data_IF_963103548192
#
_entry.id   IF_963103548192
#
_cell.length_a   1.000
_cell.length_b   1.000
_cell.length_c   1.000
_cell.angle_alpha   90.00
_cell.angle_beta   90.00
_cell.angle_gamma   90.00
#
_symmetry.space_group_name_H-M   'P 1'
#
loop_
_entity.id
_entity.type
_entity.pdbx_description
1 polymer ?
#
# COMPACT_ATOMS: atom_id res chain seq x y z
N UNK A 1 -0.12 -40.09 26.17
CA UNK A 1 1.00 -39.79 25.51
C UNK A 1 0.92 -39.87 24.34
N UNK A 2 0.52 -38.44 23.48
CA UNK A 2 0.54 -38.70 22.25
C UNK A 2 1.24 -37.42 21.53
N UNK A 3 2.43 -37.14 20.86
CA UNK A 3 3.75 -36.43 20.65
C UNK A 3 3.09 -35.44 19.83
N UNK A 4 2.88 -34.47 19.53
CA UNK A 4 2.52 -33.38 18.86
C UNK A 4 3.85 -33.17 18.13
N UNK A 5 3.95 -33.91 16.47
CA UNK A 5 4.37 -32.94 15.54
C UNK A 5 4.62 -31.45 15.68
N UNK A 6 6.07 -31.20 15.72
CA UNK A 6 6.14 -29.64 15.46
C UNK A 6 6.72 -29.66 13.72
N UNK A 7 5.52 -29.16 13.33
CA UNK A 7 5.45 -28.62 11.48
C UNK A 7 6.64 -27.62 11.47
N UNK A 8 8.03 -27.82 11.04
CA UNK A 8 9.36 -26.68 10.83
C UNK A 8 8.70 -25.82 9.91
N UNK A 9 8.51 -24.56 10.23
CA UNK A 9 8.43 -23.54 9.15
C UNK A 9 9.29 -24.06 7.95
N UNK A 10 9.07 -23.63 6.76
CA UNK A 10 10.65 -23.80 5.92
C UNK A 10 11.01 -22.16 6.16
N UNK A 11 12.78 -22.69 6.57
CA UNK A 11 13.55 -21.66 6.87
C UNK A 11 13.40 -20.88 5.18
N UNK A 12 12.87 -19.67 5.79
CA UNK A 12 12.87 -18.42 5.10
C UNK A 12 14.13 -17.71 4.66
N UNK A 13 15.47 -18.16 4.09
CA UNK A 13 16.43 -17.82 3.58
C UNK A 13 15.98 -17.09 2.39
N UNK A 14 16.24 -15.47 2.50
CA UNK A 14 16.14 -14.45 1.21
C UNK A 14 16.69 -15.21 0.08
N UNK A 15 15.79 -16.05 -0.69
CA UNK A 15 15.82 -16.02 -2.29
C UNK A 15 15.37 -15.13 -3.36
N UNK A 16 16.11 -14.53 -3.48
CA UNK A 16 15.62 -13.42 -4.39
C UNK A 16 15.69 -13.97 -5.79
N UNK A 17 13.72 -14.36 -5.55
CA UNK A 17 13.22 -15.05 -7.37
C UNK A 17 13.06 -13.66 -8.10
N UNK A 18 13.72 -14.21 -9.59
CA UNK A 18 14.50 -13.49 -10.64
C UNK A 18 12.53 -13.51 -11.19
N UNK A 19 12.55 -12.20 -11.74
CA UNK A 19 11.09 -11.51 -12.21
C UNK A 19 11.56 -11.03 -13.73
N UNK A 20 10.15 -11.61 -14.29
CA UNK A 20 10.03 -10.75 -15.88
C UNK A 20 10.40 -9.13 -15.47
N UNK A 21 10.88 -8.57 -16.44
CA UNK A 21 11.40 -7.49 -16.60
C UNK A 21 12.32 -6.69 -15.60
N UNK A 22 13.17 -7.41 -14.80
CA UNK A 22 14.67 -7.18 -13.76
C UNK A 22 15.40 -7.13 -14.93
N UNK A 23 16.65 -6.31 -14.44
CA UNK A 23 18.03 -6.40 -15.24
C UNK A 23 18.82 -6.75 -14.27
N UNK A 24 19.74 -7.89 -14.77
CA UNK A 24 20.43 -8.33 -14.46
C UNK A 24 21.86 -8.57 -15.13
N UNK A 25 22.96 -8.47 -14.35
CA UNK A 25 24.37 -8.46 -14.73
C UNK A 25 24.94 -10.02 -14.43
N UNK A 26 25.19 -10.58 -15.37
CA UNK A 26 25.79 -12.14 -15.32
C UNK A 26 27.49 -12.17 -15.68
N UNK A 27 28.38 -12.28 -15.04
CA UNK A 27 29.70 -12.75 -14.95
C UNK A 27 29.98 -13.38 -14.58
N UNK A 28 31.32 -14.17 -14.97
CA UNK A 28 32.16 -15.14 -15.02
C UNK A 28 33.26 -14.87 -14.96
N UNK A 29 34.14 -15.42 -13.95
CA UNK A 29 34.95 -15.40 -13.67
C UNK A 29 36.18 -15.59 -14.47
N UNK A 30 37.11 -14.73 -14.76
CA UNK A 30 38.42 -15.08 -15.98
C UNK A 30 37.86 -14.88 -17.72
N UNK A 31 36.54 -14.73 -17.42
CA UNK A 31 36.26 -14.58 -18.94
C UNK A 31 35.03 -13.05 -19.21
N UNK A 32 35.63 -12.31 -19.13
CA UNK A 32 35.03 -10.68 -19.42
C UNK A 32 34.32 -10.73 -20.63
N UNK A 33 33.97 -11.77 -21.59
CA UNK A 33 34.25 -11.68 -22.80
C UNK A 33 32.27 -12.20 -22.50
N UNK A 34 32.38 -13.36 -21.40
CA UNK A 34 31.09 -13.91 -21.48
C UNK A 34 30.31 -12.94 -20.27
N UNK A 35 30.70 -11.73 -19.95
CA UNK A 35 29.85 -10.95 -18.86
C UNK A 35 29.16 -9.95 -19.67
N UNK A 36 27.80 -9.89 -19.33
CA UNK A 36 26.35 -9.55 -20.13
C UNK A 36 25.42 -8.88 -19.19
N UNK A 37 25.32 -7.62 -19.00
CA UNK A 37 24.00 -6.91 -19.00
C UNK A 37 22.81 -7.29 -19.70
N UNK A 38 21.89 -7.56 -19.03
CA UNK A 38 20.54 -7.86 -19.70
C UNK A 38 19.10 -7.59 -19.30
N UNK A 39 18.49 -7.41 -19.99
CA UNK A 39 17.41 -7.54 -19.31
C UNK A 39 16.21 -9.12 -19.54
N UNK A 40 15.61 -9.12 -18.16
CA UNK A 40 14.88 -11.03 -18.45
C UNK A 40 13.79 -10.79 -19.22
N UNK A 41 13.57 -11.26 -20.32
CA UNK A 41 12.20 -11.04 -20.87
C UNK A 41 10.78 -11.11 -20.20
N UNK A 42 9.91 -11.14 -20.87
CA UNK A 42 8.45 -11.65 -20.60
C UNK A 42 7.71 -12.75 -20.03
N UNK A 43 8.70 -13.27 -21.41
CA UNK A 43 8.99 -15.26 -21.54
C UNK A 43 9.36 -15.79 -20.12
N UNK A 44 10.29 -15.07 -19.11
CA UNK A 44 11.49 -15.64 -18.15
C UNK A 44 12.25 -15.51 -19.04
N UNK A 45 13.14 -15.57 -19.91
CA UNK A 45 14.43 -15.96 -20.86
C UNK A 45 15.26 -14.69 -21.08
N UNK A 46 16.57 -15.74 -20.87
CA UNK A 46 17.59 -14.41 -21.38
C UNK A 46 18.43 -14.88 -22.30
N UNK A 47 18.85 -14.01 -23.44
CA UNK A 47 19.57 -14.97 -24.04
C UNK A 47 21.05 -14.67 -23.75
N UNK A 48 21.65 -15.62 -23.86
CA UNK A 48 23.43 -15.43 -23.30
C UNK A 48 23.74 -16.47 -24.39
N UNK A 49 25.23 -15.76 -24.37
CA UNK A 49 26.30 -15.79 -25.26
C UNK A 49 26.46 -17.73 -25.01
N UNK A 50 26.71 -17.64 -26.12
CA UNK A 50 27.27 -19.56 -26.42
C UNK A 50 26.05 -20.19 -25.49
N UNK A 51 25.43 -20.18 -24.90
CA UNK A 51 24.29 -21.01 -24.46
C UNK A 51 22.55 -20.78 -25.00
N UNK A 52 22.89 -19.71 -26.16
CA UNK A 52 21.14 -19.15 -26.70
C UNK A 52 19.89 -18.68 -25.15
N UNK A 53 19.00 -19.28 -25.98
CA UNK A 53 17.88 -18.82 -24.58
C UNK A 53 18.12 -19.55 -23.58
N UNK A 54 18.42 -18.99 -22.08
CA UNK A 54 18.45 -19.44 -20.58
C UNK A 54 17.02 -19.25 -20.03
N UNK A 55 16.40 -19.63 -19.19
CA UNK A 55 15.17 -19.80 -18.94
C UNK A 55 15.38 -19.10 -17.09
N UNK A 56 15.81 -17.68 -16.89
CA UNK A 56 16.02 -17.38 -15.48
C UNK A 56 15.13 -16.90 -14.95
N UNK A 57 13.69 -17.18 -15.19
CA UNK A 57 12.25 -16.34 -14.96
C UNK A 57 11.81 -17.30 -13.64
N UNK A 58 11.45 -16.71 -12.34
CA UNK A 58 11.26 -17.74 -11.01
C UNK A 58 11.88 -18.09 -10.84
N UNK A 59 13.60 -18.09 -10.86
CA UNK A 59 14.77 -18.85 -10.43
C UNK A 59 15.20 -17.94 -9.48
N UNK A 60 15.70 -18.70 -8.04
CA UNK A 60 16.46 -18.28 -6.80
C UNK A 60 18.03 -17.57 -8.03
N UNK A 61 18.88 -16.93 -7.23
CA UNK A 61 20.00 -16.41 -7.64
C UNK A 61 20.92 -17.30 -8.26
N UNK A 62 20.93 -18.41 -7.07
CA UNK A 62 22.05 -19.71 -6.88
C UNK A 62 21.43 -20.73 -8.01
N UNK A 63 20.41 -20.66 -8.14
CA UNK A 63 19.89 -21.59 -9.39
C UNK A 63 20.03 -21.14 -10.47
N UNK A 64 20.18 -20.11 -11.30
CA UNK A 64 20.05 -19.29 -12.39
C UNK A 64 21.95 -18.92 -12.35
N UNK A 65 22.98 -18.91 -11.31
CA UNK A 65 24.09 -19.14 -11.83
C UNK A 65 24.98 -20.54 -11.70
N UNK A 66 23.94 -21.67 -11.38
CA UNK A 66 24.32 -23.06 -11.33
C UNK A 66 23.85 -23.57 -12.67
N UNK A 67 22.75 -22.97 -13.50
CA UNK A 67 21.79 -23.26 -14.65
C UNK A 67 22.99 -23.04 -15.99
N UNK A 68 23.47 -21.21 -15.42
CA UNK A 68 24.06 -21.11 -16.38
C UNK A 68 25.75 -21.66 -16.40
N UNK A 69 26.29 -22.28 -15.41
CA UNK A 69 27.32 -22.68 -15.12
C UNK A 69 27.58 -24.22 -15.63
N UNK A 70 26.18 -25.04 -15.45
CA UNK A 70 26.56 -25.88 -16.03
C UNK A 70 26.00 -26.32 -17.14
N UNK A 71 25.90 -25.36 -17.93
CA UNK A 71 25.38 -25.08 -19.28
C UNK A 71 27.02 -24.80 -20.04
N UNK A 72 27.50 -23.42 -19.61
CA UNK A 72 28.96 -23.63 -19.84
C UNK A 72 29.85 -24.81 -20.18
N UNK A 73 29.78 -25.61 -18.92
CA UNK A 73 30.85 -26.56 -18.61
C UNK A 73 30.10 -27.95 -19.86
N UNK A 74 28.71 -28.25 -20.13
CA UNK A 74 28.71 -29.40 -20.39
C UNK A 74 28.75 -28.90 -22.31
N UNK A 75 28.25 -27.38 -22.51
CA UNK A 75 29.05 -27.19 -23.86
C UNK A 75 30.63 -27.07 -24.09
N UNK A 76 31.35 -27.59 -23.13
CA UNK A 76 32.86 -27.61 -23.43
C UNK A 76 33.32 -25.95 -23.28
N UNK A 77 32.65 -24.66 -23.13
CA UNK A 77 32.86 -23.74 -22.96
C UNK A 77 33.78 -23.15 -22.52
N UNK A 78 33.99 -23.39 -20.98
CA UNK A 78 34.72 -23.21 -19.78
C UNK A 78 34.73 -24.28 -18.71
N UNK A 79 35.64 -24.70 -18.85
CA UNK A 79 36.38 -25.96 -17.69
C UNK A 79 35.99 -25.68 -16.53
N UNK A 80 35.92 -25.13 -15.58
CA UNK A 80 35.04 -24.88 -14.43
C UNK A 80 34.59 -22.81 -14.31
N UNK A 81 33.13 -23.23 -14.53
CA UNK A 81 33.00 -21.85 -15.04
C UNK A 81 32.66 -21.35 -12.93
N UNK A 82 32.84 -20.32 -12.98
CA UNK A 82 32.61 -19.46 -11.93
C UNK A 82 31.50 -18.22 -12.38
N UNK A 83 29.90 -18.53 -12.42
CA UNK A 83 28.80 -17.48 -12.33
C UNK A 83 28.86 -16.42 -11.59
N UNK A 84 28.78 -15.50 -11.29
CA UNK A 84 27.88 -14.39 -10.30
C UNK A 84 26.90 -13.59 -11.18
N UNK A 85 25.78 -14.07 -10.82
CA UNK A 85 24.30 -12.92 -11.34
C UNK A 85 23.90 -12.06 -9.77
N UNK A 86 23.96 -10.73 -10.50
CA UNK A 86 23.49 -9.64 -9.79
C UNK A 86 22.93 -8.89 -10.27
N UNK A 87 21.51 -8.82 -9.85
CA UNK A 87 20.06 -7.95 -10.21
C UNK A 87 20.40 -6.63 -10.04
N UNK A 88 20.40 -5.75 -11.36
CA UNK A 88 20.69 -4.60 -10.98
C UNK A 88 19.58 -3.72 -10.95
N UNK A 89 18.58 -4.13 -11.33
CA UNK A 89 16.85 -3.36 -11.09
C UNK A 89 16.29 -4.38 -11.09
N UNK A 90 14.97 -4.14 -9.78
CA UNK A 90 14.28 -4.71 -9.75
C UNK A 90 12.49 -4.44 -10.32
N UNK A 91 12.75 -4.31 -11.28
CA UNK A 91 11.25 -3.87 -12.14
C UNK A 91 9.89 -4.94 -12.13
N UNK A 92 9.98 -5.88 -12.02
CA UNK A 92 9.12 -7.06 -12.32
C UNK A 92 8.51 -7.30 -10.96
N UNK A 93 8.38 -6.39 -9.73
CA UNK A 93 8.04 -6.45 -8.40
C UNK A 93 7.95 -5.39 -7.95
N UNK A 94 6.86 -4.14 -8.31
CA UNK A 94 6.45 -3.20 -7.89
C UNK A 94 5.05 -3.17 -7.19
N UNK A 95 4.51 -2.05 -6.48
CA UNK A 95 3.29 -1.47 -6.33
C UNK A 95 3.44 0.09 -6.41
N UNK A 96 2.06 0.14 -6.49
CA UNK A 96 1.66 1.65 -6.56
C UNK A 96 0.82 2.24 -5.31
N UNK A 97 1.15 3.15 -5.47
CA UNK A 97 0.81 4.04 -4.03
C UNK A 97 0.20 5.31 -4.74
N UNK A 98 -0.89 5.46 -4.70
CA UNK A 98 -1.85 6.66 -4.84
C UNK A 98 -3.46 7.44 -4.41
N UNK A 99 -3.84 8.41 -4.78
CA UNK A 99 -4.24 9.36 -3.60
C UNK A 99 -3.66 10.57 -3.16
N UNK A 100 -4.02 10.88 -1.99
CA UNK A 100 -3.49 11.69 -0.77
C UNK A 100 -1.96 11.18 -0.19
N UNK A 101 -1.25 10.95 -1.27
CA UNK A 101 0.02 11.08 -0.67
C UNK A 101 0.82 11.82 -1.09
N UNK A 102 1.86 12.06 -0.30
CA UNK A 102 3.17 13.33 -0.89
C UNK A 102 3.64 13.01 -2.28
N UNK A 103 3.76 11.67 -2.50
CA UNK A 103 4.83 11.00 -3.29
C UNK A 103 3.78 10.04 -3.89
N UNK A 104 3.05 10.23 -4.88
CA UNK A 104 2.37 9.28 -6.07
C UNK A 104 3.27 8.65 -6.73
N UNK A 105 2.80 6.80 -7.09
CA UNK A 105 3.79 6.73 -7.72
C UNK A 105 3.84 4.97 -7.90
N UNK A 106 4.75 4.46 -9.03
CA UNK A 106 5.11 2.93 -8.64
C UNK A 106 7.03 2.62 -7.98
N UNK A 107 6.49 2.17 -6.75
CA UNK A 107 7.46 2.11 -6.14
C UNK A 107 8.11 0.14 -6.31
N UNK A 108 9.66 -0.13 -6.69
CA UNK A 108 9.95 -1.36 -6.61
C UNK A 108 9.76 -1.61 -5.15
N UNK A 109 9.44 -3.22 -4.44
CA UNK A 109 9.31 -4.02 -3.91
C UNK A 109 10.89 -4.36 -3.80
N UNK A 110 11.67 -3.82 -3.13
CA UNK A 110 13.54 -4.32 -2.96
C UNK A 110 13.42 -5.88 -2.66
N UNK A 111 12.70 -5.79 -1.04
CA UNK A 111 12.43 -6.47 -0.19
C UNK A 111 11.18 -8.07 -0.30
N UNK A 112 11.41 -9.00 -0.35
CA UNK A 112 9.96 -9.80 0.04
C UNK A 112 9.31 -9.33 0.42
N UNK A 113 9.82 -9.39 2.14
CA UNK A 113 8.55 -9.07 2.97
C UNK A 113 8.27 -7.45 3.16
N UNK A 114 8.70 -6.50 2.34
CA UNK A 114 7.81 -5.53 2.28
C UNK A 114 6.64 -4.80 3.08
N UNK A 115 6.51 -4.30 3.92
CA UNK A 115 4.91 -3.93 4.45
C UNK A 115 4.32 -2.67 3.77
N UNK A 116 3.07 -2.44 4.52
CA UNK A 116 2.36 -1.21 3.94
C UNK A 116 2.91 0.00 4.77
N UNK A 117 3.11 -0.24 5.56
CA UNK A 117 4.02 1.02 6.60
C UNK A 117 5.20 1.36 5.62
N UNK A 118 6.04 0.40 5.68
CA UNK A 118 7.35 0.56 4.50
C UNK A 118 7.40 1.33 3.58
N UNK A 119 6.38 1.00 2.50
CA UNK A 119 5.82 1.07 1.27
C UNK A 119 5.07 2.79 1.44
N UNK A 120 4.43 3.14 1.97
CA UNK A 120 4.08 4.54 2.71
C UNK A 120 4.96 5.31 3.02
N UNK A 121 6.31 4.55 3.78
CA UNK A 121 7.30 5.41 4.07
C UNK A 121 8.30 6.04 2.75
N UNK A 122 8.48 4.99 2.04
CA UNK A 122 8.55 5.37 0.85
C UNK A 122 8.01 6.41 -0.15
N UNK A 123 6.59 6.51 0.41
CA UNK A 123 5.58 7.65 -0.81
C UNK A 123 5.69 9.05 0.47
N UNK A 124 6.24 8.84 1.29
CA UNK A 124 6.68 10.13 1.89
C UNK A 124 5.58 10.40 3.27
N UNK A 125 4.46 9.25 3.12
CA UNK A 125 3.38 9.28 3.75
C UNK A 125 2.19 9.65 3.28
N UNK A 126 1.21 9.84 4.42
CA UNK A 126 0.17 10.53 3.87
C UNK A 126 0.29 11.92 3.92
N UNK A 127 -0.45 12.77 2.40
CA UNK A 127 -0.62 14.04 2.68
C UNK A 127 -1.12 14.76 3.37
N UNK A 128 -0.97 16.19 3.54
CA UNK A 128 -1.97 16.74 4.42
C UNK A 128 -3.65 16.75 3.62
N UNK A 129 -4.73 16.24 4.04
CA UNK A 129 -6.16 16.29 4.16
C UNK A 129 -5.88 14.58 3.13
N UNK A 130 -5.19 13.61 3.55
CA UNK A 130 -5.65 12.20 3.29
C UNK A 130 -6.09 11.80 4.62
N UNK A 131 -6.93 10.90 4.30
CA UNK A 131 -7.20 9.75 4.95
C UNK A 131 -6.59 8.64 6.05
N UNK A 132 -7.36 8.56 7.02
CA UNK A 132 -6.18 7.99 8.10
C UNK A 132 -6.71 6.17 7.95
N UNK A 133 -7.63 6.00 7.00
CA UNK A 133 -8.02 4.59 6.49
C UNK A 133 -7.37 4.50 4.57
N UNK A 134 -6.79 3.49 4.60
CA UNK A 134 -6.22 3.35 3.29
C UNK A 134 -6.60 2.10 2.73
N UNK A 135 -6.78 2.34 1.19
CA UNK A 135 -7.47 0.90 0.70
C UNK A 135 -6.29 0.02 -0.36
N UNK A 136 -6.21 -1.02 0.23
CA UNK A 136 -5.16 -1.71 -0.34
C UNK A 136 -5.65 -2.73 -1.17
N UNK A 137 -5.85 -2.95 -2.45
CA UNK A 137 -6.10 -4.00 -3.66
C UNK A 137 -5.17 -4.37 -4.55
N UNK A 138 -5.20 -5.86 -4.56
CA UNK A 138 -4.26 -6.70 -5.55
C UNK A 138 -4.79 -7.97 -5.75
N UNK A 139 -4.29 -9.26 -5.95
CA UNK A 139 -4.65 -10.57 -5.79
C UNK A 139 -3.76 -11.50 -5.55
N UNK A 140 -4.92 -11.83 -4.30
CA UNK A 140 -3.77 -13.10 -3.54
C UNK A 140 -4.13 -14.66 -4.16
N UNK A 141 -3.19 -15.56 -4.64
CA UNK A 141 -3.58 -17.12 -4.91
C UNK A 141 -4.59 -16.84 -6.09
N UNK A 142 -4.72 -15.79 -7.37
CA UNK A 142 -5.16 -15.51 -8.35
C UNK A 142 -6.87 -15.23 -7.72
N UNK A 143 -7.08 -14.63 -6.55
CA UNK A 143 -8.69 -14.16 -6.50
C UNK A 143 -8.01 -12.74 -5.90
N UNK A 144 -8.99 -12.07 -6.53
CA UNK A 144 -9.45 -10.38 -6.25
C UNK A 144 -9.09 -10.50 -4.26
N UNK A 145 -7.64 -9.59 -4.22
CA UNK A 145 -7.91 -9.26 -3.14
C UNK A 145 -8.13 -7.76 -2.45
N UNK A 146 -9.11 -7.01 -1.62
CA UNK A 146 -9.20 -5.63 -1.18
C UNK A 146 -9.32 -6.10 0.49
N UNK A 147 -8.73 -5.10 1.31
CA UNK A 147 -8.43 -4.53 2.53
C UNK A 147 -8.05 -3.22 2.73
N UNK A 148 -9.19 -2.97 3.53
CA UNK A 148 -9.16 -1.20 4.42
C UNK A 148 -8.27 -1.55 5.73
N UNK A 149 -7.07 -0.84 6.15
CA UNK A 149 -6.17 -0.67 6.90
C UNK A 149 -6.22 0.43 7.87
N UNK A 150 -6.49 1.10 9.12
CA UNK A 150 -6.63 1.99 9.60
C UNK A 150 -5.19 1.82 9.92
N UNK A 151 -4.65 3.17 9.63
CA UNK A 151 -3.39 3.45 9.84
C UNK A 151 -2.55 3.97 11.27
N UNK A 152 -3.62 4.77 12.17
CA UNK A 152 -3.22 4.90 13.59
C UNK A 152 -3.38 3.58 14.33
N UNK A 153 -4.40 2.78 14.35
CA UNK A 153 -4.43 1.49 14.26
C UNK A 153 -3.33 0.10 14.37
N UNK A 154 -2.37 0.79 13.54
CA UNK A 154 -1.05 -0.11 13.36
C UNK A 154 0.04 -0.18 14.26
N UNK A 155 0.30 1.40 15.10
CA UNK A 155 0.87 2.09 15.72
C UNK A 155 0.54 1.55 17.18
N UNK A 156 -0.32 0.17 17.35
CA UNK A 156 -0.90 0.06 18.98
C UNK A 156 0.05 -1.33 18.85
N UNK A 157 -0.04 -1.78 19.99
CA UNK A 157 0.55 -2.45 20.67
C UNK A 157 0.05 -4.11 19.78
N UNK A 158 -1.31 -3.85 19.60
CA UNK A 158 -2.01 -4.86 18.73
C UNK A 158 -2.03 -4.79 17.69
N UNK A 159 -1.90 -3.87 16.53
CA UNK A 159 -1.72 -2.98 15.48
C UNK A 159 -0.64 -3.83 14.51
N UNK A 160 0.38 -4.35 15.26
CA UNK A 160 1.40 -4.55 14.19
C UNK A 160 1.60 -5.71 13.68
N UNK A 161 0.64 -6.56 13.93
CA UNK A 161 0.02 -7.85 13.02
C UNK A 161 -0.74 -7.57 12.20
N UNK A 162 -1.67 -6.49 12.18
CA UNK A 162 -2.68 -5.88 10.79
C UNK A 162 -1.29 -5.46 9.65
N UNK A 163 -0.52 -5.07 9.89
CA UNK A 163 0.62 -4.37 8.69
C UNK A 163 0.97 -5.22 7.92
N UNK A 164 0.43 -5.18 6.90
CA UNK A 164 0.22 -6.29 5.56
C UNK A 164 1.23 -5.90 4.86
N UNK A 165 2.01 -7.15 4.50
CA UNK A 165 2.82 -7.50 3.34
C UNK A 165 1.94 -6.99 1.94
N UNK A 166 2.79 -6.59 1.21
CA UNK A 166 2.58 -5.74 -0.34
C UNK A 166 3.03 -6.66 -1.23
N UNK A 167 2.54 -6.89 -2.24
CA UNK A 167 2.58 -7.77 -3.28
C UNK A 167 3.18 -6.86 -4.37
N UNK A 168 3.34 -7.90 -5.54
CA UNK A 168 3.80 -7.20 -6.60
C UNK A 168 2.22 -7.33 -7.14
N UNK A 169 1.98 -5.77 -7.84
CA UNK A 169 0.66 -5.55 -8.67
C UNK A 169 -0.17 -5.05 -7.54
N UNK A 170 0.24 -4.87 -6.19
CA UNK A 170 -0.54 -4.27 -5.33
C UNK A 170 -0.99 -2.74 -5.67
N UNK A 171 -2.49 -2.20 -4.96
CA UNK A 171 -2.29 -0.78 -5.43
C UNK A 171 -2.91 -0.29 -3.76
N UNK A 172 -2.49 0.27 -3.36
CA UNK A 172 -2.72 1.43 -2.33
C UNK A 172 -3.09 2.54 -3.00
N UNK A 173 -4.25 3.23 -2.25
CA UNK A 173 -4.95 4.24 -2.21
C UNK A 173 -4.91 4.96 -1.10
N UNK A 174 -4.89 6.08 -1.25
CA UNK A 174 -4.96 6.85 0.42
C UNK A 174 -6.00 8.11 -0.31
N UNK A 175 -7.55 7.72 0.24
CA UNK A 175 -8.75 9.22 -0.24
C UNK A 175 -8.44 10.37 0.41
N UNK A 176 -9.00 10.84 0.68
CA UNK A 176 -8.89 12.26 1.19
C UNK A 176 -9.97 12.17 2.26
N UNK A 177 -9.82 12.59 3.55
CA UNK A 177 -9.99 12.87 4.60
C UNK A 177 -11.46 13.26 4.25
N UNK A 178 -12.30 12.68 5.19
CA UNK A 178 -13.72 12.55 4.68
C UNK A 178 -14.17 14.21 5.80
N UNK A 179 -15.34 14.97 5.25
CA UNK A 179 -15.41 16.26 5.37
C UNK A 179 -17.04 16.10 5.73
N UNK A 180 -17.35 17.02 7.31
CA UNK A 180 -18.46 17.60 7.33
C UNK A 180 -19.03 19.25 6.70
N UNK A 181 -19.99 19.70 6.94
CA UNK A 181 -20.37 20.67 6.56
C UNK A 181 -21.44 21.68 7.79
N UNK A 182 -20.88 22.80 8.22
CA UNK A 182 -21.68 23.46 8.90
C UNK A 182 -22.33 24.79 8.63
N UNK A 183 -23.01 25.00 8.89
CA UNK A 183 -23.86 26.81 8.03
C UNK A 183 -24.75 27.11 9.38
N UNK A 184 -25.31 27.88 8.81
CA UNK A 184 -26.13 29.05 9.85
C UNK A 184 -25.51 29.69 10.40
N UNK A 185 -26.22 30.05 11.68
CA UNK A 185 -25.67 30.69 13.14
C UNK A 185 -24.51 30.82 13.26
N UNK A 186 -23.52 30.08 13.00
CA UNK A 186 -22.34 29.82 13.54
C UNK A 186 -21.13 30.86 12.72
N UNK A 187 -19.77 30.83 13.79
CA UNK A 187 -18.80 32.35 13.95
C UNK A 187 -18.44 31.93 12.16
N UNK A 188 -17.96 30.45 12.10
CA UNK A 188 -17.59 30.08 11.05
C UNK A 188 -17.74 29.10 10.04
N UNK A 189 -18.63 29.35 9.14
CA UNK A 189 -19.67 27.92 8.38
C UNK A 189 -18.56 27.73 7.53
N UNK A 190 -18.79 26.22 7.21
CA UNK A 190 -17.63 25.83 5.87
C UNK A 190 -17.43 24.27 6.31
N UNK A 191 -17.19 23.32 5.09
CA UNK A 191 -16.28 22.32 5.49
C UNK A 191 -15.49 21.80 6.27
N UNK A 192 -15.40 21.10 7.14
CA UNK A 192 -14.46 20.59 8.19
C UNK A 192 -14.14 19.42 8.00
N UNK A 193 -13.45 19.05 8.54
CA UNK A 193 -12.37 17.37 8.57
C UNK A 193 -12.95 16.91 9.41
N UNK A 194 -13.71 15.80 9.18
CA UNK A 194 -14.01 14.61 10.11
C UNK A 194 -13.23 13.97 11.09
N UNK A 195 -12.63 14.26 11.91
CA UNK A 195 -11.61 13.02 12.99
C UNK A 195 -12.54 12.32 13.25
N UNK A 196 -11.78 11.46 13.73
CA UNK A 196 -12.23 10.13 14.71
C UNK A 196 -13.02 10.34 15.47
N UNK A 197 -14.14 9.61 15.76
CA UNK A 197 -15.56 10.08 16.86
C UNK A 197 -15.88 11.77 16.87
N UNK A 198 -15.67 12.59 15.62
CA UNK A 198 -15.84 13.65 15.41
C UNK A 198 -17.38 13.62 16.40
N UNK A 199 -17.59 14.86 17.31
CA UNK A 199 -19.32 15.21 17.80
C UNK A 199 -19.65 16.29 17.04
N UNK A 200 -21.23 16.60 17.06
CA UNK A 200 -21.71 17.68 17.14
C UNK A 200 -20.99 19.22 18.04
N UNK A 201 -20.66 19.08 19.33
CA UNK A 201 -20.00 19.80 19.85
C UNK A 201 -18.77 20.20 19.71
N UNK A 202 -17.97 19.53 19.04
CA UNK A 202 -16.42 19.83 18.84
C UNK A 202 -16.54 20.12 16.86
N UNK A 203 -17.79 20.04 16.71
CA UNK A 203 -18.09 20.80 15.40
C UNK A 203 -18.64 21.77 15.11
N UNK A 204 -19.23 22.58 16.57
CA UNK A 204 -19.37 23.84 16.79
C UNK A 204 -18.15 24.55 17.13
N UNK A 205 -17.69 23.97 18.08
CA UNK A 205 -16.22 24.63 18.41
C UNK A 205 -15.33 25.06 17.76
N UNK A 206 -15.09 23.95 16.61
CA UNK A 206 -14.27 24.31 15.83
C UNK A 206 -14.75 25.31 14.72
N UNK A 207 -16.56 25.45 14.62
CA UNK A 207 -17.44 26.35 13.65
C UNK A 207 -16.77 27.90 14.80
N UNK A 208 -15.90 27.95 15.40
CA UNK A 208 -16.12 28.98 16.47
C UNK A 208 -17.33 29.57 17.25
N UNK A 209 -18.20 28.31 17.74
CA UNK A 209 -18.90 28.79 18.57
C UNK A 209 -20.29 29.38 17.29
N UNK A 210 -21.24 29.56 18.46
CA UNK A 210 -22.68 30.06 18.39
C UNK A 210 -22.19 31.43 17.42
N UNK A 211 -22.90 32.70 16.98
CA UNK A 211 -23.16 33.74 16.85
C UNK A 211 -24.29 34.16 17.79
N UNK A 212 -24.09 35.68 17.84
CA UNK A 212 -24.92 36.11 19.14
C UNK A 212 -26.42 35.51 18.90
N UNK A 213 -26.97 35.41 17.53
CA UNK A 213 -28.10 34.90 17.40
C UNK A 213 -28.24 34.03 16.87
N UNK A 214 -27.31 32.74 17.11
CA UNK A 214 -27.55 31.02 16.97
C UNK A 214 -27.41 30.76 18.40
N UNK A 215 -28.55 29.23 18.23
CA UNK A 215 -28.94 28.64 19.26
C UNK A 215 -28.42 27.48 18.98
N UNK A 216 -28.76 26.80 20.26
CA UNK A 216 -28.13 25.27 20.54
C UNK A 216 -29.67 24.43 20.43
N UNK A 217 -30.59 25.12 20.46
CA UNK A 217 -31.45 24.16 20.58
C UNK A 217 -31.82 24.45 19.38
N UNK A 218 -32.53 22.75 18.96
CA UNK A 218 -33.05 22.85 17.44
C UNK A 218 -32.09 22.72 16.00
N UNK A 219 -31.03 22.54 16.45
CA UNK A 219 -29.77 21.93 15.35
C UNK A 219 -30.07 21.09 14.46
N UNK A 220 -29.95 20.70 13.29
CA UNK A 220 -30.74 19.96 12.01
C UNK A 220 -29.31 19.40 11.99
N UNK A 221 -29.23 17.77 11.11
CA UNK A 221 -28.07 17.28 11.02
C UNK A 221 -28.53 16.57 9.89
N UNK A 222 -28.52 16.89 8.30
CA UNK A 222 -28.87 16.31 7.15
C UNK A 222 -27.85 14.99 6.30
N UNK A 223 -28.12 14.20 6.62
CA UNK A 223 -27.44 12.95 6.35
C UNK A 223 -27.90 12.39 5.25
N UNK A 224 -27.39 11.82 4.02
CA UNK A 224 -27.20 11.08 3.15
C UNK A 224 -27.27 9.90 3.54
N UNK A 225 -28.25 8.94 3.06
CA UNK A 225 -28.55 7.53 3.63
C UNK A 225 -28.58 6.86 2.41
N UNK A 226 -28.21 5.46 2.69
CA UNK A 226 -28.31 4.15 1.57
C UNK A 226 -29.85 4.64 0.54
N UNK A 227 -29.59 4.71 -0.80
CA UNK A 227 -30.30 4.87 -1.69
C UNK A 227 -30.41 6.50 -2.23
N UNK A 228 -29.79 7.76 -1.78
CA UNK A 228 -30.07 8.50 -1.96
C UNK A 228 -30.73 9.73 -1.43
N UNK A 229 -31.77 9.31 -0.44
CA UNK A 229 -32.74 10.00 0.10
C UNK A 229 -31.63 10.83 1.26
N UNK A 230 -31.99 12.06 1.73
CA UNK A 230 -31.18 13.00 3.23
C UNK A 230 -32.64 12.66 4.41
N UNK A 231 -31.62 11.97 5.57
CA UNK A 231 -32.88 11.64 6.46
C UNK A 231 -32.26 13.09 7.53
N UNK A 232 -33.39 13.90 7.85
CA UNK A 232 -33.03 15.09 8.89
C UNK A 232 -33.33 14.42 10.50
N UNK A 233 -32.75 14.97 10.69
CA UNK A 233 -32.36 14.96 12.54
C UNK A 233 -32.14 15.48 13.54
N UNK A 234 -32.99 15.74 14.40
CA UNK A 234 -32.11 16.57 15.62
C UNK A 234 -30.98 15.91 16.44
N UNK A 235 -29.55 15.93 16.51
CA UNK A 235 -29.00 15.35 17.37
C UNK A 235 -28.59 16.00 18.69
N UNK A 236 -27.91 15.05 19.24
CA UNK A 236 -27.38 15.62 20.75
C UNK A 236 -25.96 16.32 20.35
N UNK A 237 -25.68 17.08 21.51
CA UNK A 237 -24.18 17.62 21.13
C UNK A 237 -23.13 16.15 20.74
N UNK A 238 -23.02 15.32 22.03
CA UNK A 238 -22.14 13.84 21.81
C UNK A 238 -22.65 13.18 20.71
N UNK A 239 -23.49 13.44 20.08
CA UNK A 239 -23.77 12.46 18.78
C UNK A 239 -22.33 12.74 17.86
N UNK A 240 -22.00 11.43 17.45
CA UNK A 240 -21.35 11.53 16.47
C UNK A 240 -21.68 11.36 15.00
N UNK A 241 -20.84 13.07 14.50
CA UNK A 241 -21.35 13.05 12.89
C UNK A 241 -20.84 12.38 12.04
N UNK A 242 -20.94 11.91 10.95
CA UNK A 242 -20.31 10.75 9.50
C UNK A 242 -20.38 11.74 8.66
N UNK A 243 -19.57 11.32 7.80
CA UNK A 243 -18.92 11.63 6.10
C UNK A 243 -20.16 12.02 5.83
N UNK A 244 -19.96 13.56 4.90
CA UNK A 244 -21.07 13.89 4.18
C UNK A 244 -21.91 14.77 4.97
N UNK A 245 -22.07 14.70 6.34
CA UNK A 245 -23.32 15.29 7.19
C UNK A 245 -23.10 16.82 6.72
N UNK A 246 -24.31 17.32 6.72
CA UNK A 246 -24.71 18.44 6.27
C UNK A 246 -25.64 19.31 7.72
N UNK A 247 -24.76 20.25 9.19
CA UNK A 247 -25.04 20.65 10.42
C UNK A 247 -25.99 21.66 9.91
N UNK A 248 -26.85 21.88 10.45
CA UNK A 248 -27.54 23.74 10.46
C UNK A 248 -28.25 23.85 11.52
N UNK A 249 -27.35 24.87 11.73
CA UNK A 249 -27.94 25.89 12.87
C UNK A 249 -28.54 27.06 12.93
N UNK A 250 -29.50 26.59 13.59
CA UNK A 250 -30.74 27.80 13.52
C UNK A 250 -30.60 28.95 14.25
N UNK A 251 -31.22 30.56 13.34
CA UNK A 251 -31.10 31.47 14.31
C UNK A 251 -32.27 31.42 15.87
N UNK A 252 -31.99 31.90 17.20
CA UNK A 252 -32.99 32.12 17.87
C UNK A 252 -33.69 33.23 17.29
N UNK A 253 -34.93 32.49 17.87
CA UNK A 253 -36.29 33.41 17.89
C UNK A 253 -36.33 34.76 19.13
N UNK A 254 -35.56 34.67 20.34
CA UNK A 254 -35.74 35.71 20.62
C UNK A 254 -34.60 35.64 21.98
#
# INVERSE_FOLDING_TARGET
MTAASATSLPNCATDVYKRQGDVVRISVFQNPDLTLETRITEAGVVSYPLLGNVRLGGQSVTTAEKLIADGLRNGNFVKNPQVTLVVLQVRGNQASVLGQVNRPGRYPLEVADMRLTDLLAMAGGTAPGGAETVVVVGTRSGQPFRMEVDLPALFTAAGREKDIYVLNGDTVWVDRQPVVYIYGEVQRPGPMRLERDFTLMQALATGGGLTQRGTDKGIRVHRKVAGGSVQVFEPKMDDKLREGDVVFVRESLF
#
